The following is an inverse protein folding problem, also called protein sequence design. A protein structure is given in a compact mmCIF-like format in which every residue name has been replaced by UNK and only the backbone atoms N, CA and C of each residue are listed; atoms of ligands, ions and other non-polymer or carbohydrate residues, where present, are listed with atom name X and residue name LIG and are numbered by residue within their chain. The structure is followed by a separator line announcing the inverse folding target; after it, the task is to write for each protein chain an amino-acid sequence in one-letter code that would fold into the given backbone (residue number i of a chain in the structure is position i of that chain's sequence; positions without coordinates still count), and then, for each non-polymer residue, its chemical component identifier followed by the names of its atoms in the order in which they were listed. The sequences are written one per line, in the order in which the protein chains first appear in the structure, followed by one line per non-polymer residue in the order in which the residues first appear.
data_IF_234739633877
#
_entry.id   IF_234739633877
#
_cell.length_a   1.000
_cell.length_b   1.000
_cell.length_c   1.000
_cell.angle_alpha   90.00
_cell.angle_beta   90.00
_cell.angle_gamma   90.00
#
_symmetry.space_group_name_H-M   'P 1'
#
loop_
_entity.id
_entity.type
_entity.pdbx_description
1 polymer ?
#
# COMPACT_ATOMS: atom_id res chain seq x y z
N UNK A 1 11.70 -6.14 21.64
CA UNK A 1 12.89 -5.31 21.55
C UNK A 1 12.46 -4.05 20.57
N UNK A 2 12.53 -4.00 19.28
CA UNK A 2 12.35 -2.98 17.94
C UNK A 2 11.25 -2.41 18.46
N UNK A 3 10.17 -3.28 18.22
CA UNK A 3 8.75 -2.32 18.47
C UNK A 3 8.87 -1.84 19.75
N UNK A 4 9.16 -2.34 20.79
CA UNK A 4 9.27 -1.83 21.99
C UNK A 4 10.08 -0.10 22.34
N UNK A 5 11.32 -0.10 21.46
CA UNK A 5 12.03 0.95 21.81
C UNK A 5 11.35 2.28 20.76
N UNK A 6 10.37 1.79 19.48
CA UNK A 6 9.54 2.93 19.04
C UNK A 6 9.06 3.37 19.77
N UNK A 7 8.00 2.40 20.89
CA UNK A 7 6.94 3.00 21.66
C UNK A 7 7.36 3.39 22.86
N UNK A 8 8.65 3.52 22.68
CA UNK A 8 9.01 4.28 24.54
C UNK A 8 9.04 5.80 24.61
N UNK A 9 9.35 5.93 23.15
CA UNK A 9 9.32 7.78 23.03
C UNK A 9 9.14 8.10 21.40
N UNK A 10 8.29 9.18 21.57
CA UNK A 10 8.10 9.57 19.99
C UNK A 10 9.75 10.47 19.33
N UNK A 11 10.42 11.02 20.03
CA UNK A 11 11.96 10.99 19.72
C UNK A 11 12.75 9.56 19.34
N UNK A 12 11.94 8.55 19.29
CA UNK A 12 13.05 7.35 19.19
C UNK A 12 12.84 6.91 17.69
N UNK A 13 11.64 7.66 17.18
CA UNK A 13 11.37 7.43 15.79
C UNK A 13 12.30 8.47 14.82
N UNK A 14 12.63 9.28 15.16
CA UNK A 14 13.03 11.09 14.88
C UNK A 14 15.10 10.56 14.85
N UNK A 15 14.97 9.77 16.37
CA UNK A 15 16.48 9.35 16.08
C UNK A 15 17.02 8.35 15.24
N UNK A 16 15.91 7.26 15.00
CA UNK A 16 16.53 5.88 13.99
C UNK A 16 16.15 6.82 12.31
N UNK A 17 15.08 7.87 12.18
CA UNK A 17 15.11 8.32 10.77
C UNK A 17 16.08 8.73 10.49
N UNK A 18 17.29 9.03 11.02
CA UNK A 18 18.56 9.23 10.34
C UNK A 18 19.55 8.12 9.84
N UNK A 19 19.29 7.05 9.73
CA UNK A 19 19.74 5.63 9.80
C UNK A 19 19.25 5.11 8.63
N UNK A 20 18.41 5.57 7.78
CA UNK A 20 17.15 5.26 6.84
C UNK A 20 16.79 3.95 7.28
N UNK A 21 16.33 3.04 8.55
CA UNK A 21 16.45 2.02 8.80
C UNK A 21 14.83 1.41 8.67
N UNK A 22 14.04 2.00 8.74
CA UNK A 22 12.32 1.76 8.07
C UNK A 22 12.35 1.65 6.62
N UNK A 23 12.62 2.64 5.66
CA UNK A 23 12.44 2.35 4.47
C UNK A 23 13.34 1.24 3.61
N UNK A 24 14.37 0.88 4.43
CA UNK A 24 15.03 0.11 3.82
C UNK A 24 14.68 -1.60 4.32
N UNK A 25 13.98 -1.78 5.62
CA UNK A 25 13.08 -2.47 6.49
C UNK A 25 12.11 -2.99 5.66
N UNK A 26 10.96 -1.87 4.97
CA UNK A 26 9.92 -2.36 4.05
C UNK A 26 10.19 -2.78 2.75
N UNK A 27 11.25 -2.38 2.12
CA UNK A 27 11.55 -3.20 0.88
C UNK A 27 11.61 -4.83 0.80
N UNK A 28 12.59 -5.07 2.17
CA UNK A 28 12.38 -6.43 2.67
C UNK A 28 11.65 -7.07 3.47
N UNK A 29 10.64 -6.21 3.90
CA UNK A 29 9.55 -6.65 4.72
C UNK A 29 8.80 -8.00 4.52
N UNK A 30 8.39 -8.45 2.97
CA UNK A 30 7.91 -9.29 2.52
C UNK A 30 8.92 -10.88 2.49
N UNK A 31 9.90 -10.72 2.98
CA UNK A 31 11.15 -11.85 3.32
C UNK A 31 10.97 -11.84 5.36
N UNK A 32 10.45 -11.03 5.73
CA UNK A 32 10.26 -11.48 7.06
C UNK A 32 8.45 -12.71 7.56
N UNK A 33 8.63 -12.86 9.09
CA UNK A 33 7.45 -13.63 8.92
C UNK A 33 6.09 -12.89 9.09
N UNK A 34 5.05 -13.09 9.28
CA UNK A 34 3.89 -11.99 9.27
C UNK A 34 3.60 -11.34 9.98
N UNK A 35 4.07 -11.77 11.46
CA UNK A 35 4.24 -11.08 12.85
C UNK A 35 5.02 -10.21 13.02
N UNK A 36 6.12 -10.34 12.07
CA UNK A 36 7.16 -9.16 11.78
C UNK A 36 6.44 -8.28 10.44
N UNK A 37 5.79 -8.71 9.62
CA UNK A 37 5.10 -7.05 8.49
C UNK A 37 3.91 -6.97 9.28
N UNK A 38 3.37 -7.23 10.24
CA UNK A 38 2.29 -6.62 10.79
C UNK A 38 2.72 -5.77 12.00
N UNK A 39 3.49 -6.08 12.75
CA UNK A 39 4.42 -5.04 13.39
C UNK A 39 4.66 -4.28 12.90
N UNK A 40 5.07 -3.96 12.01
CA UNK A 40 6.47 -3.07 10.83
C UNK A 40 5.07 -2.21 10.35
N UNK A 41 3.58 -2.58 9.62
CA UNK A 41 2.60 -2.11 9.14
C UNK A 41 1.76 -1.31 10.67
N UNK A 42 1.83 -1.92 11.27
CA UNK A 42 1.18 -1.04 13.08
C UNK A 42 2.08 -0.04 13.17
N UNK A 43 3.63 0.13 13.00
CA UNK A 43 4.58 0.84 13.40
C UNK A 43 4.35 2.59 12.15
N UNK A 44 3.92 2.21 10.65
CA UNK A 44 3.62 3.11 10.63
C UNK A 44 2.42 4.05 10.89
N UNK A 45 1.55 2.97 10.91
CA UNK A 45 -0.10 3.94 11.06
C UNK A 45 0.24 4.71 12.69
N UNK A 46 0.69 3.86 13.51
CA UNK A 46 1.53 4.89 14.59
C UNK A 46 2.33 5.87 14.66
N UNK A 47 2.89 6.05 13.66
CA UNK A 47 3.75 7.07 13.16
C UNK A 47 2.98 8.20 12.76
N UNK A 48 1.68 7.99 11.58
CA UNK A 48 0.65 8.46 10.98
C UNK A 48 -0.28 8.93 11.64
N UNK A 49 -1.20 8.09 12.94
CA UNK A 49 -2.12 9.00 13.37
C UNK A 49 -1.94 8.66 14.97
N UNK A 50 -1.06 8.62 15.77
CA UNK A 50 -0.31 9.35 17.25
C UNK A 50 0.76 10.45 16.65
N UNK A 51 2.03 10.13 15.97
CA UNK A 51 2.99 11.48 16.22
C UNK A 51 2.45 12.05 15.12
N UNK A 52 1.41 12.48 14.21
CA UNK A 52 1.07 13.02 13.33
C UNK A 52 1.67 13.29 12.00
N UNK A 53 2.74 12.26 11.68
CA UNK A 53 4.03 12.70 11.04
C UNK A 53 3.51 11.80 9.98
N UNK A 54 4.22 12.58 8.47
CA UNK A 54 4.11 12.11 7.61
C UNK A 54 5.35 11.41 6.90
N UNK A 55 5.31 9.71 7.14
CA UNK A 55 6.45 8.97 6.83
C UNK A 55 6.54 9.51 4.93
N UNK A 56 7.22 10.01 4.45
CA UNK A 56 7.40 10.11 3.13
C UNK A 56 8.22 9.13 2.67
N UNK A 57 8.99 8.91 3.24
CA UNK A 57 10.76 7.74 2.70
C UNK A 57 10.04 6.42 2.58
N UNK A 58 9.07 6.00 3.89
CA UNK A 58 8.28 4.72 3.79
C UNK A 58 7.35 4.36 2.75
N UNK A 59 6.44 5.49 2.48
CA UNK A 59 5.45 5.82 2.12
C UNK A 59 5.91 5.41 0.30
N UNK A 60 7.19 5.50 -0.23
CA UNK A 60 7.77 5.31 -1.31
C UNK A 60 8.45 3.93 -1.47
N UNK A 61 8.60 3.62 -0.59
CA UNK A 61 9.34 1.94 -0.13
C UNK A 61 8.46 0.98 0.17
N UNK A 62 7.02 1.72 0.38
CA UNK A 62 5.97 0.67 0.50
C UNK A 62 5.42 0.89 -1.02
N UNK A 63 5.54 2.16 -2.07
CA UNK A 63 5.08 2.16 -3.36
C UNK A 63 5.89 1.01 -4.13
N UNK A 64 7.53 1.21 -3.99
CA UNK A 64 8.08 -0.02 -4.22
C UNK A 64 7.78 -1.52 -3.89
N UNK A 65 7.29 -1.73 -2.55
CA UNK A 65 7.08 -3.00 -2.29
C UNK A 65 6.16 -3.72 -2.68
N UNK A 66 4.58 -2.91 -2.95
CA UNK A 66 3.35 -3.14 -4.17
C UNK A 66 3.94 -3.33 -5.38
N UNK A 67 4.89 -2.54 -6.07
CA UNK A 67 5.39 -2.93 -7.63
C UNK A 67 5.91 -4.36 -7.91
N UNK A 68 6.93 -4.59 -6.24
CA UNK A 68 7.60 -5.86 -7.19
C UNK A 68 6.76 -7.00 -6.57
N UNK A 69 5.43 -7.38 -6.30
CA UNK A 69 4.68 -8.04 -5.92
C UNK A 69 5.15 -9.43 -5.60
N UNK A 70 6.46 -9.76 -4.91
CA UNK A 70 6.88 -10.61 -3.98
C UNK A 70 6.03 -11.43 -3.29
N UNK A 71 5.15 -11.10 -2.85
CA UNK A 71 3.72 -11.74 -1.50
C UNK A 71 2.71 -10.94 -1.52
N UNK A 72 1.51 -11.39 -2.23
CA UNK A 72 0.29 -11.17 -2.31
C UNK A 72 -0.14 -11.20 -0.76
N UNK A 73 -0.02 -12.14 0.41
CA UNK A 73 -0.54 -12.01 2.13
C UNK A 73 0.51 -10.33 2.29
N UNK A 74 1.57 -9.94 2.28
CA UNK A 74 2.46 -8.86 2.63
C UNK A 74 1.45 -7.62 2.02
N UNK A 75 1.52 -7.94 0.69
CA UNK A 75 0.50 -6.32 -0.52
C UNK A 75 -1.26 -6.84 0.27
N UNK A 76 -1.31 -7.25 1.20
CA UNK A 76 -2.94 -7.09 1.47
C UNK A 76 -2.55 -6.56 2.47
N UNK A 77 -1.47 -6.72 3.48
CA UNK A 77 -1.64 -5.85 4.74
C UNK A 77 -0.72 -4.34 4.67
N UNK A 78 0.25 -4.06 3.66
CA UNK A 78 0.04 -3.01 3.15
C UNK A 78 -0.50 -1.85 2.55
N UNK A 79 -1.75 -2.92 1.51
CA UNK A 79 -3.11 -2.49 1.29
C UNK A 79 -3.87 -1.44 1.91
N UNK A 80 -4.28 -2.56 3.34
CA UNK A 80 -4.97 -2.13 4.24
C UNK A 80 -4.13 -0.80 5.30
N UNK A 81 -2.99 -0.93 5.82
CA UNK A 81 -2.74 0.16 5.82
C UNK A 81 -2.26 1.73 5.37
N UNK A 82 -1.97 2.03 4.08
CA UNK A 82 -2.45 2.53 3.19
C UNK A 82 -3.69 3.04 2.79
N UNK A 83 -4.69 2.33 2.88
CA UNK A 83 -6.25 2.77 2.86
C UNK A 83 -6.67 3.26 4.19
N UNK A 84 -6.19 3.18 5.31
CA UNK A 84 -6.20 3.74 6.97
C UNK A 84 -5.37 4.64 7.01
N UNK A 85 -4.49 5.10 6.46
CA UNK A 85 -2.83 6.19 6.55
C UNK A 85 -4.70 7.38 5.56
N UNK A 86 -4.92 6.83 3.89
CA UNK A 86 -5.81 7.65 3.82
C UNK A 86 -7.35 7.87 4.02
N UNK A 87 -7.49 7.60 4.92
CA UNK A 87 -8.87 7.89 5.24
C UNK A 87 -8.55 8.38 7.00
N UNK A 88 -7.57 8.27 7.55
CA UNK A 88 -6.87 9.22 8.17
C UNK A 88 -6.85 10.78 8.32
N UNK A 89 -6.44 11.21 7.23
CA UNK A 89 -6.70 12.37 7.07
C UNK A 89 -6.41 12.81 5.20
N UNK A 90 -7.09 14.23 5.05
CA UNK A 90 -7.23 14.26 3.33
C UNK A 90 -5.80 14.71 2.73
N UNK A 91 -5.00 15.06 3.58
CA UNK A 91 -3.49 15.59 2.81
C UNK A 91 -2.96 14.07 2.32
N UNK A 92 -3.18 12.78 3.11
CA UNK A 92 -2.80 11.78 2.10
C UNK A 92 -2.95 11.47 0.36
N UNK A 93 -4.37 11.97 0.27
CA UNK A 93 -4.41 12.40 -1.17
C UNK A 93 -3.65 13.01 -1.91
N UNK A 94 -2.79 13.83 -1.59
CA UNK A 94 -1.74 14.63 -2.46
C UNK A 94 -0.48 14.21 -2.08
N UNK A 95 -0.17 13.09 -0.54
CA UNK A 95 1.12 12.80 -0.56
C UNK A 95 0.98 11.35 -1.48
N UNK A 96 -0.21 10.77 -1.32
CA UNK A 96 0.33 9.67 -1.85
C UNK A 96 0.41 10.01 -3.62
N UNK A 97 -0.19 11.36 -4.27
CA UNK A 97 -0.06 11.65 -5.73
C UNK A 97 1.27 12.19 -5.68
N UNK A 98 2.15 12.80 -4.48
CA UNK A 98 3.21 13.39 -4.92
C UNK A 98 4.16 12.33 -4.81
N UNK A 99 4.26 11.03 -4.23
CA UNK A 99 5.33 10.12 -3.91
C UNK A 99 5.08 8.75 -4.70
N UNK A 100 4.24 9.14 -5.77
CA UNK A 100 3.72 8.07 -6.67
C UNK A 100 2.84 6.79 -6.49
N UNK A 101 2.09 6.69 -5.44
CA UNK A 101 1.53 5.37 -4.94
C UNK A 101 0.14 5.57 -5.88
N UNK A 102 -0.06 6.42 -6.75
CA UNK A 102 -1.73 6.78 -6.98
C UNK A 102 -1.22 5.94 -8.54
N UNK A 103 -0.11 6.01 -8.88
CA UNK A 103 0.53 5.26 -10.09
C UNK A 103 0.47 3.98 -10.04
N UNK A 104 0.98 3.30 -9.13
CA UNK A 104 1.23 2.16 -8.68
C UNK A 104 -0.48 1.28 -8.56
N UNK A 105 -1.28 2.51 -7.46
CA UNK A 105 -2.75 1.46 -7.57
C UNK A 105 -3.53 1.01 -9.10
N UNK A 106 -3.03 2.57 -10.01
CA UNK A 106 -3.44 2.20 -11.16
C UNK A 106 -2.90 1.03 -11.70
N UNK A 107 -1.90 0.89 -11.80
CA UNK A 107 -0.78 -0.09 -12.27
C UNK A 107 -1.52 -1.63 -11.87
N UNK A 108 -1.85 -1.18 -10.75
CA UNK A 108 -2.28 -2.47 -10.06
C UNK A 108 -3.70 -2.72 -10.33
N UNK A 109 -4.78 -1.85 -10.80
CA UNK A 109 -6.00 -2.14 -11.06
C UNK A 109 -5.88 -2.25 -12.56
N UNK A 110 -5.24 -2.14 -13.45
CA UNK A 110 -4.91 -2.33 -14.84
C UNK A 110 -5.05 -4.54 -15.04
N UNK A 111 -3.80 -4.60 -13.73
CA UNK A 111 -3.63 -5.75 -14.03
C UNK A 111 -4.46 -6.51 -13.11
N UNK A 112 -5.35 -6.34 -12.96
CA UNK A 112 -6.56 -7.17 -11.94
C UNK A 112 -7.61 -7.18 -12.85
N UNK A 113 -7.81 -5.91 -13.83
CA UNK A 113 -8.77 -5.77 -14.94
C UNK A 113 -8.38 -7.16 -16.19
N UNK A 114 -7.10 -7.16 -16.05
CA UNK A 114 -6.44 -7.96 -17.30
C UNK A 114 -6.61 -9.37 -16.64
N UNK A 115 -6.63 -10.06 -15.07
CA UNK A 115 -7.11 -11.52 -14.61
C UNK A 115 -8.17 -11.61 -15.12
N UNK A 116 -9.18 -10.67 -14.63
CA UNK A 116 -10.69 -10.38 -14.61
C UNK A 116 -11.16 -11.12 -16.08
N UNK A 117 -10.67 -10.45 -16.64
CA UNK A 117 -10.95 -10.28 -19.18
C UNK A 117 -10.58 -11.94 -19.11
N UNK A 118 -9.34 -12.27 -19.04
CA UNK A 118 -9.12 -13.67 -19.20
C UNK A 118 -10.09 -14.94 -18.04
N UNK A 119 -10.20 -14.67 -17.23
CA UNK A 119 -11.43 -15.17 -16.41
C UNK A 119 -12.71 -15.43 -17.51
N UNK A 120 -13.17 -14.45 -17.91
CA UNK A 120 -14.14 -13.92 -18.79
C UNK A 120 -14.33 -14.80 -20.07
N UNK A 121 -13.09 -14.91 -20.66
CA UNK A 121 -12.82 -15.61 -21.68
C UNK A 121 -13.01 -17.45 -21.59
N UNK A 122 -12.01 -17.91 -20.66
CA UNK A 122 -11.59 -19.02 -20.04
C UNK A 122 -13.52 -19.86 -19.61
N UNK A 123 -14.29 -18.72 -18.98
CA UNK A 123 -15.35 -20.05 -18.70
C UNK A 123 -16.27 -20.00 -19.91
N UNK A 124 -15.81 -19.72 -20.94
CA UNK A 124 -16.49 -19.99 -22.36
C UNK A 124 -15.74 -21.43 -23.02
N UNK A 125 -14.64 -21.88 -22.08
CA UNK A 125 -14.17 -22.73 -23.07
C UNK A 125 -13.60 -23.74 -21.79
N UNK A 126 -14.30 -24.52 -20.60
CA UNK A 126 -14.46 -25.54 -19.86
C UNK A 126 -13.30 -25.81 -19.15
N UNK A 127 -12.89 -24.27 -18.99
CA UNK A 127 -11.15 -24.57 -17.66
C UNK A 127 -11.76 -23.36 -17.04
N UNK A 128 -12.03 -24.05 -15.41
CA UNK A 128 -12.05 -22.67 -14.63
C UNK A 128 -10.87 -22.16 -14.06
N UNK A 129 -10.71 -20.79 -14.42
CA UNK A 129 -9.12 -20.50 -13.89
C UNK A 129 -9.74 -19.77 -12.94
N UNK A 130 -9.88 -20.25 -11.60
CA UNK A 130 -9.97 -19.47 -10.48
C UNK A 130 -8.80 -18.21 -10.26
N UNK A 131 -9.50 -17.13 -10.11
CA UNK A 131 -8.68 -16.07 -9.43
C UNK A 131 -8.48 -16.72 -8.07
N UNK A 132 -7.40 -16.68 -7.53
CA UNK A 132 -7.18 -16.67 -6.25
C UNK A 132 -8.07 -15.77 -5.11
N UNK A 133 -8.77 -15.71 -3.78
CA UNK A 133 -9.45 -15.18 -3.06
C UNK A 133 -8.52 -14.10 -2.91
N UNK A 134 -7.28 -14.04 -2.37
CA UNK A 134 -6.51 -13.22 -2.29
C UNK A 134 -6.04 -12.10 -3.57
N UNK A 135 -5.66 -12.51 -4.57
CA UNK A 135 -6.11 -11.74 -5.45
C UNK A 135 -7.39 -11.05 -6.08
N UNK A 136 -8.52 -11.68 -5.68
CA UNK A 136 -9.44 -10.60 -5.54
C UNK A 136 -10.02 -9.37 -4.40
N UNK A 137 -9.73 -10.02 -3.24
CA UNK A 137 -9.37 -9.12 -2.07
C UNK A 137 -8.56 -8.27 -2.62
N UNK A 138 -7.51 -8.15 -2.74
CA UNK A 138 -6.32 -7.16 -3.00
C UNK A 138 -6.67 -6.62 -4.20
N UNK A 139 -7.60 -6.97 -5.06
CA UNK A 139 -8.36 -5.79 -6.38
C UNK A 139 -9.32 -4.84 -5.53
N UNK A 140 -9.82 -5.45 -5.20
CA UNK A 140 -11.21 -4.51 -4.23
C UNK A 140 -10.59 -3.45 -3.29
N UNK A 141 -9.34 -3.82 -2.31
CA UNK A 141 -8.25 -2.94 -1.69
C UNK A 141 -8.25 -1.60 -2.90
N UNK A 142 -8.01 -2.08 -4.17
CA UNK A 142 -6.98 -1.21 -5.35
C UNK A 142 -8.16 -0.31 -5.43
N UNK A 143 -9.26 -0.73 -5.76
CA UNK A 143 -10.62 -0.27 -5.95
C UNK A 143 -11.02 1.11 -5.24
N UNK A 144 -10.92 0.43 -3.98
CA UNK A 144 -10.97 1.19 -2.70
C UNK A 144 -10.53 2.04 -2.53
N UNK A 145 -8.94 1.95 -2.28
CA UNK A 145 -8.03 3.51 -2.31
C UNK A 145 -8.09 4.51 -3.21
N UNK A 146 -8.53 3.73 -4.67
CA UNK A 146 -8.68 4.65 -5.85
C UNK A 146 -9.68 5.48 -5.63
N UNK A 147 -10.79 4.86 -5.14
CA UNK A 147 -12.37 5.76 -4.74
C UNK A 147 -11.73 6.80 -3.88
N UNK A 148 -11.37 6.77 -2.84
CA UNK A 148 -11.28 7.22 -1.78
C UNK A 148 -10.00 8.65 -2.85
N UNK A 149 -8.74 8.24 -3.15
CA UNK A 149 -7.79 9.25 -4.01
C UNK A 149 -8.68 10.32 -4.52
N UNK A 150 -9.29 9.53 -5.48
CA UNK A 150 -10.42 10.25 -6.22
C UNK A 150 -11.06 11.41 -5.82
N UNK A 151 -11.92 10.86 -4.83
CA UNK A 151 -13.27 11.57 -4.80
C UNK A 151 -12.86 13.14 -3.98
N UNK A 152 -13.64 13.54 -4.93
CA UNK A 152 -13.44 15.45 -3.94
C UNK A 152 -12.04 16.18 -4.68
N UNK A 153 -11.07 15.38 -5.29
CA UNK A 153 -9.80 15.44 -5.98
C UNK A 153 -9.45 15.49 -7.06
N UNK A 154 -9.93 16.58 -8.13
CA UNK A 154 -8.99 17.00 -9.43
C UNK A 154 -8.29 16.85 -9.93
N UNK A 155 -7.17 17.20 -8.82
CA UNK A 155 -6.06 16.84 -9.56
C UNK A 155 -5.44 15.36 -9.50
N UNK A 156 -6.36 14.41 -8.73
CA UNK A 156 -5.65 12.78 -8.48
C UNK A 156 -6.44 12.60 -9.52
N UNK A 157 -8.00 12.85 -10.23
CA UNK A 157 -8.90 12.38 -11.16
C UNK A 157 -8.17 12.69 -12.35
N UNK A 158 -7.46 13.57 -12.49
CA UNK A 158 -6.55 14.39 -14.00
C UNK A 158 -5.14 13.11 -13.91
N UNK A 159 -4.16 13.04 -13.07
CA UNK A 159 -3.26 12.03 -13.07
C UNK A 159 -3.59 10.60 -13.25
N UNK A 160 -4.99 10.07 -12.76
CA UNK A 160 -5.70 8.93 -13.22
C UNK A 160 -5.79 8.82 -14.03
N UNK A 161 -6.39 9.64 -15.04
CA UNK A 161 -6.60 9.38 -16.42
C UNK A 161 -5.62 9.73 -17.31
N UNK A 162 -4.24 9.88 -16.94
CA UNK A 162 -3.16 9.81 -17.80
C UNK A 162 -1.99 8.97 -17.39
N UNK A 163 -2.37 8.36 -16.07
CA UNK A 163 -1.42 6.77 -15.72
C UNK A 163 -2.43 5.82 -16.52
N UNK A 164 -3.61 5.59 -16.39
CA UNK A 164 -4.55 4.64 -16.78
C UNK A 164 -4.94 4.55 -18.24
#
# INVERSE_FOLDING_TARGET
AISSVYHADNANYFILESQHTLPQFAEKIHLKPAEIQEKFFHLLEFIVFQLNFVPCKELISLSILLKGQNSISCSIICMQTLINILKHNTIFKDVYREVGILEVFVTRLQRYSALMKEKQQTVDQVSEISIGENEEKLGMMVIEALTCLLNSNTNNANLFRESG
#
